data_IF_864015847275
#
_entry.id   IF_864015847275
#
_cell.length_a   1.000
_cell.length_b   1.000
_cell.length_c   1.000
_cell.angle_alpha   90.00
_cell.angle_beta   90.00
_cell.angle_gamma   90.00
#
_symmetry.space_group_name_H-M   'P 1'
#
loop_
_entity.id
_entity.type
_entity.pdbx_description
1 polymer ?
#
# COMPACT_ATOMS: atom_id res chain seq x y z
N UNK A 1 11.20 2.78 3.42
CA UNK A 1 11.78 3.59 2.43
C UNK A 1 11.91 3.84 1.18
N UNK A 2 11.60 2.75 0.47
CA UNK A 2 11.84 3.05 -1.49
C UNK A 2 10.94 3.97 -2.30
N UNK A 3 9.89 4.07 -1.93
CA UNK A 3 8.93 5.24 -2.32
C UNK A 3 9.24 6.64 -2.44
N UNK A 4 9.73 7.15 -1.16
CA UNK A 4 9.89 7.93 -0.37
C UNK A 4 11.52 8.61 -0.79
N UNK A 5 12.30 8.03 -1.09
CA UNK A 5 13.60 8.46 -1.49
C UNK A 5 13.37 8.41 -3.27
N UNK A 6 12.80 7.66 -3.91
CA UNK A 6 12.79 7.95 -5.20
C UNK A 6 11.63 9.23 -5.27
N UNK A 7 10.71 9.27 -4.71
CA UNK A 7 9.87 10.74 -5.13
C UNK A 7 10.79 11.96 -4.80
N UNK A 8 11.30 11.81 -3.48
CA UNK A 8 12.27 12.96 -3.28
C UNK A 8 13.69 13.53 -3.94
N UNK A 9 13.95 12.27 -4.74
CA UNK A 9 15.30 12.62 -5.79
C UNK A 9 14.30 13.23 -6.44
N UNK A 10 13.11 12.77 -7.27
CA UNK A 10 12.26 12.95 -8.37
C UNK A 10 12.17 14.50 -8.62
N UNK A 11 11.54 15.08 -7.08
CA UNK A 11 11.56 15.73 -6.96
C UNK A 11 12.19 17.29 -6.64
N UNK A 12 13.51 16.78 -6.61
CA UNK A 12 14.54 17.64 -6.23
C UNK A 12 15.04 17.94 -4.92
N UNK A 13 14.46 17.54 -3.52
CA UNK A 13 14.43 17.70 -2.29
C UNK A 13 15.34 16.78 -2.06
N UNK A 14 16.50 17.83 -1.10
CA UNK A 14 17.40 17.65 -0.30
C UNK A 14 16.91 16.17 0.87
N UNK A 15 17.42 14.80 0.96
CA UNK A 15 17.10 13.91 1.68
C UNK A 15 17.17 14.17 3.03
N UNK A 16 18.59 14.83 3.34
CA UNK A 16 19.32 15.52 4.63
C UNK A 16 18.82 16.93 4.91
N UNK A 17 17.49 17.40 4.52
CA UNK A 17 16.80 18.22 5.15
C UNK A 17 15.79 18.28 5.78
N UNK A 18 15.17 18.79 7.12
CA UNK A 18 14.48 18.92 7.81
C UNK A 18 13.29 19.03 7.25
N UNK A 19 12.12 18.50 7.52
CA UNK A 19 10.72 18.45 6.82
C UNK A 19 10.16 20.06 7.32
N UNK A 20 10.07 20.37 8.60
CA UNK A 20 9.75 21.76 8.84
C UNK A 20 10.66 23.41 7.93
N UNK A 21 11.45 22.73 7.08
CA UNK A 21 12.41 24.13 6.60
C UNK A 21 11.38 23.80 5.29
N UNK A 22 10.68 23.43 4.64
CA UNK A 22 10.43 22.80 3.08
C UNK A 22 9.53 24.30 2.70
N UNK A 23 9.51 24.61 2.00
CA UNK A 23 8.84 25.80 1.37
C UNK A 23 7.20 25.49 1.11
N UNK A 24 6.28 26.13 0.86
CA UNK A 24 4.98 24.97 0.78
C UNK A 24 4.81 25.03 -1.04
N UNK A 25 5.34 25.50 -1.91
CA UNK A 25 5.60 24.94 -3.01
C UNK A 25 6.35 23.66 -3.56
N UNK A 26 7.57 23.52 -2.28
CA UNK A 26 7.91 22.48 -2.30
C UNK A 26 7.21 21.37 -1.87
N UNK A 27 6.32 21.38 -1.04
CA UNK A 27 5.09 20.64 -0.44
C UNK A 27 4.21 20.10 -1.33
N UNK A 28 3.62 21.48 -2.40
CA UNK A 28 2.84 20.60 -3.39
C UNK A 28 3.66 20.04 -4.24
N UNK A 29 4.29 20.50 -4.47
CA UNK A 29 5.24 19.11 -5.73
C UNK A 29 5.01 17.71 -5.22
N UNK A 30 5.58 17.64 -3.89
CA UNK A 30 6.15 16.50 -3.15
C UNK A 30 4.05 15.47 -3.08
N UNK A 31 3.40 16.21 -2.83
CA UNK A 31 1.72 16.34 -3.23
C UNK A 31 1.56 15.56 -4.31
N UNK A 32 1.68 16.34 -5.63
CA UNK A 32 1.12 15.72 -7.01
C UNK A 32 2.07 14.50 -7.17
N UNK A 33 3.70 14.64 -6.72
CA UNK A 33 4.04 13.35 -6.98
C UNK A 33 3.76 11.90 -6.31
N UNK A 34 3.01 12.20 -5.14
CA UNK A 34 2.60 11.04 -4.91
C UNK A 34 1.16 10.44 -5.18
N UNK A 35 0.23 11.42 -5.60
CA UNK A 35 -0.75 11.46 -6.68
C UNK A 35 -0.82 10.64 -7.71
N UNK A 36 0.47 11.14 -8.59
CA UNK A 36 0.50 10.72 -9.87
C UNK A 36 2.14 10.38 -9.94
N UNK A 37 2.54 9.85 -9.53
CA UNK A 37 3.69 9.34 -9.33
C UNK A 37 4.30 9.18 -11.19
N UNK A 38 3.96 8.87 -11.75
CA UNK A 38 3.85 8.36 -13.09
C UNK A 38 4.62 9.59 -13.83
N UNK A 39 3.80 10.98 -13.26
CA UNK A 39 4.24 12.24 -14.13
C UNK A 39 5.77 12.28 -13.75
N UNK A 40 6.09 12.32 -12.60
CA UNK A 40 7.22 12.83 -12.28
C UNK A 40 8.44 11.56 -12.56
N UNK A 41 8.23 10.77 -13.51
CA UNK A 41 9.16 9.85 -14.65
C UNK A 41 9.44 8.56 -13.20
N UNK A 42 8.70 8.21 -12.30
CA UNK A 42 9.11 7.02 -11.24
C UNK A 42 8.42 5.23 -12.19
N UNK A 43 9.25 4.94 -12.62
CA UNK A 43 8.97 3.68 -13.18
C UNK A 43 7.66 2.39 -12.66
N UNK A 44 6.95 2.39 -13.28
CA UNK A 44 6.09 1.58 -12.95
C UNK A 44 5.79 0.34 -11.76
N UNK A 45 6.96 0.14 -11.90
CA UNK A 45 7.87 -1.11 -11.18
C UNK A 45 7.41 -0.69 -9.38
N UNK A 46 7.71 0.38 -9.27
CA UNK A 46 7.61 1.19 -7.66
C UNK A 46 6.14 1.07 -6.95
N UNK A 47 5.05 0.95 -8.36
CA UNK A 47 3.41 1.22 -7.42
C UNK A 47 3.18 0.03 -7.25
N UNK A 48 2.25 0.09 -5.86
CA UNK A 48 1.52 -0.90 -4.84
C UNK A 48 0.72 -1.40 -5.84
N UNK A 49 -0.27 -1.01 -6.82
CA UNK A 49 -1.34 -1.96 -7.11
C UNK A 49 -0.90 -1.70 -8.59
N UNK A 50 -0.50 -2.45 -9.17
CA UNK A 50 0.24 -2.58 -11.00
C UNK A 50 -0.77 -3.82 -11.28
N UNK A 51 -1.27 -3.46 -12.43
CA UNK A 51 -2.33 -3.82 -13.43
C UNK A 51 -3.48 -4.60 -12.90
N UNK A 52 -4.18 -3.52 -12.12
CA UNK A 52 -6.11 -3.65 -11.51
C UNK A 52 -6.86 -4.62 -12.34
N UNK A 53 -6.68 -5.50 -11.69
CA UNK A 53 -7.77 -6.80 -12.00
C UNK A 53 -9.15 -6.31 -12.12
N UNK A 54 -9.35 -4.99 -12.01
CA UNK A 54 -11.08 -4.56 -12.72
C UNK A 54 -10.65 -3.85 -13.94
N UNK A 55 -9.37 -2.69 -13.77
CA UNK A 55 -9.43 -1.51 -14.71
C UNK A 55 -8.12 -2.16 -15.68
N UNK A 56 -7.28 -2.73 -15.06
CA UNK A 56 -6.03 -3.04 -16.10
C UNK A 56 -4.89 -1.60 -15.66
N UNK A 57 -5.36 -0.78 -15.32
CA UNK A 57 -4.54 0.12 -14.99
C UNK A 57 -3.38 0.11 -13.92
N UNK A 58 -1.95 0.82 -13.65
CA UNK A 58 -1.21 0.94 -12.89
C UNK A 58 -1.35 2.19 -12.44
N UNK A 59 -1.31 1.72 -10.61
CA UNK A 59 -1.75 2.76 -9.62
C UNK A 59 -0.98 3.04 -8.39
N UNK A 60 -0.56 4.26 -7.68
CA UNK A 60 -0.19 4.22 -6.47
C UNK A 60 -1.36 4.23 -5.65
N UNK A 61 -1.90 3.60 -4.26
CA UNK A 61 -2.46 3.76 -3.90
C UNK A 61 -2.19 4.72 -2.12
N UNK A 62 -3.11 5.38 -1.90
CA UNK A 62 -2.93 6.45 -1.03
C UNK A 62 -3.80 6.51 0.28
N UNK A 63 -3.41 6.22 1.35
CA UNK A 63 -4.36 6.97 2.31
C UNK A 63 -5.71 5.66 2.73
N UNK A 64 -6.52 6.16 2.74
CA UNK A 64 -8.12 5.94 2.86
C UNK A 64 -8.39 4.85 1.49
N UNK A 65 -7.66 5.31 0.38
CA UNK A 65 -8.22 5.00 -1.02
C UNK A 65 -7.39 3.13 -0.49
N UNK A 66 -6.56 3.49 -0.07
CA UNK A 66 -5.88 1.78 -0.03
C UNK A 66 -6.39 1.06 1.13
N UNK A 67 -6.83 1.90 2.16
CA UNK A 67 -8.18 0.58 2.98
C UNK A 67 -9.45 0.58 2.49
N UNK A 68 -9.83 1.15 1.61
CA UNK A 68 -11.09 1.08 0.60
C UNK A 68 -11.09 -0.36 -0.26
N UNK A 69 -9.67 -0.17 -0.96
CA UNK A 69 -9.38 -1.64 -1.75
C UNK A 69 -9.18 -2.71 -0.99
N UNK A 70 -8.76 -3.11 -0.55
CA UNK A 70 -8.57 -4.66 0.82
C UNK A 70 -9.54 -4.56 1.04
N UNK A 71 -10.65 -3.60 1.49
CA UNK A 71 -12.03 -3.99 2.03
C UNK A 71 -12.64 -4.87 0.99
N UNK A 72 -12.76 -4.01 -0.15
CA UNK A 72 -13.75 -4.24 -1.61
C UNK A 72 -13.10 -5.53 -1.86
N UNK A 73 -12.19 -5.98 -1.61
CA UNK A 73 -11.16 -7.35 -2.40
C UNK A 73 -11.38 -8.07 -1.39
N UNK A 74 -11.99 -8.19 0.25
CA UNK A 74 -12.19 -8.92 0.56
C UNK A 74 -14.12 -9.57 0.82
N UNK A 75 -14.38 -8.40 0.69
CA UNK A 75 -15.72 -8.88 0.60
C UNK A 75 -15.99 -9.41 -1.27
N UNK A 76 -15.40 -9.42 -1.84
CA UNK A 76 -15.98 -9.94 -2.93
C UNK A 76 -15.18 -11.28 -2.88
N UNK A 77 -14.13 -11.90 -2.13
CA UNK A 77 -14.01 -12.65 -2.05
C UNK A 77 -14.86 -13.55 -0.80
N UNK A 78 -15.39 -12.99 -0.24
CA UNK A 78 -16.78 -13.84 0.73
C UNK A 78 -17.45 -14.02 -0.17
N UNK A 79 -17.92 -12.72 -1.13
CA UNK A 79 -19.38 -13.77 -1.98
C UNK A 79 -18.76 -14.88 -2.90
N UNK A 80 -17.79 -15.01 -3.08
CA UNK A 80 -17.66 -16.40 -4.14
C UNK A 80 -17.13 -17.30 -3.36
N UNK A 81 -16.88 -16.81 -1.98
CA UNK A 81 -16.26 -18.15 -1.08
C UNK A 81 -15.16 -18.46 -1.71
N UNK A 82 -13.86 -17.77 -1.99
CA UNK A 82 -12.82 -18.07 -1.90
C UNK A 82 -11.67 -18.18 -0.58
N UNK A 83 -11.34 -19.69 -0.36
CA UNK A 83 -11.22 -19.98 0.90
C UNK A 83 -9.74 -19.26 1.24
N UNK A 84 -9.48 -18.86 0.48
CA UNK A 84 -7.70 -17.61 0.82
C UNK A 84 -8.00 -16.97 1.16
N UNK A 85 -9.12 -15.65 0.79
CA UNK A 85 -9.64 -14.77 1.27
C UNK A 85 -10.80 -14.64 2.89
N UNK A 86 -10.84 -15.81 2.30
CA UNK A 86 -12.19 -16.16 3.88
C UNK A 86 -11.09 -16.57 4.78
N UNK A 87 -10.18 -17.29 4.62
CA UNK A 87 -9.01 -17.37 5.56
C UNK A 87 -8.51 -16.39 6.64
N UNK A 88 -7.93 -15.10 5.64
CA UNK A 88 -7.59 -13.68 5.78
C UNK A 88 -8.27 -12.98 6.68
N UNK A 89 -9.90 -13.06 6.58
CA UNK A 89 -10.97 -12.61 7.29
C UNK A 89 -11.19 -13.45 8.48
N UNK A 90 -10.93 -14.23 8.58
CA UNK A 90 -10.96 -15.01 9.49
C UNK A 90 -9.94 -14.89 10.88
N UNK A 91 -8.66 -14.01 10.52
CA UNK A 91 -7.53 -13.81 10.99
C UNK A 91 -6.42 -15.16 11.18
N UNK A 92 -6.93 -16.43 10.22
CA UNK A 92 -5.86 -17.74 10.31
C UNK A 92 -4.66 -17.05 9.31
N UNK A 93 -3.62 -18.11 9.19
CA UNK A 93 -2.45 -17.55 8.67
C UNK A 93 -2.86 -18.96 6.98
N UNK A 94 -2.63 -18.09 6.02
CA UNK A 94 -3.10 -18.38 4.94
C UNK A 94 -1.60 -19.06 4.06
N UNK A 95 -1.02 -18.76 4.02
CA UNK A 95 0.71 -19.39 3.35
C UNK A 95 0.59 -20.97 4.24
N UNK A 96 2.05 -21.51 3.14
CA UNK A 96 2.38 -23.28 4.49
C UNK A 96 2.56 -23.37 5.39
N UNK A 97 2.66 -22.12 6.30
CA UNK A 97 2.80 -22.43 7.94
C UNK A 97 2.13 -23.57 8.49
N UNK A 98 3.00 -23.75 9.22
CA UNK A 98 2.53 -25.32 10.32
C UNK A 98 1.87 -24.53 11.56
N UNK A 99 0.87 -24.88 11.80
CA UNK A 99 -0.19 -24.29 13.11
C UNK A 99 -0.24 -25.34 13.91
N UNK A 100 0.63 -26.17 14.49
CA UNK A 100 0.41 -26.99 15.61
C UNK A 100 0.83 -26.35 16.85
N UNK A 101 2.13 -25.91 16.69
CA UNK A 101 2.70 -25.27 18.18
C UNK A 101 2.75 -23.86 18.16
N UNK A 102 3.15 -22.92 17.11
CA UNK A 102 2.93 -21.57 16.88
C UNK A 102 1.67 -21.03 16.98
N UNK A 103 1.72 -19.65 17.73
CA UNK A 103 0.61 -18.90 17.24
C UNK A 103 -0.72 -18.86 17.81
N UNK A 104 -0.90 -19.45 19.09
CA UNK A 104 -1.69 -20.05 19.68
C UNK A 104 -3.02 -18.73 20.29
N UNK A 105 -2.75 -17.58 20.32
CA UNK A 105 -3.06 -16.76 21.09
C UNK A 105 -3.18 -15.45 20.24
N UNK A 106 -2.47 -15.61 18.75
CA UNK A 106 -2.89 -14.32 18.34
C UNK A 106 -3.51 -14.57 17.14
N UNK A 107 -3.92 -13.44 16.54
CA UNK A 107 -4.23 -13.45 15.35
C UNK A 107 -3.45 -12.90 13.65
N UNK A 108 -3.54 -13.68 12.67
CA UNK A 108 -2.69 -13.76 11.31
C UNK A 108 -3.56 -12.68 10.31
N UNK A 109 -4.53 -12.67 10.77
CA UNK A 109 -5.05 -11.75 9.33
C UNK A 109 -4.50 -10.02 9.39
N UNK A 110 -4.93 -9.35 7.89
CA UNK A 110 -4.50 -8.09 8.30
C UNK A 110 -4.42 -6.99 9.29
N UNK A 111 -3.03 -6.93 9.69
CA UNK A 111 -3.35 -6.01 10.81
C UNK A 111 -2.62 -4.57 10.39
N UNK A 112 -2.99 -3.74 11.04
CA UNK A 112 -2.99 -1.85 10.52
C UNK A 112 -2.26 -1.27 12.07
N UNK A 113 -1.40 -0.72 11.67
CA UNK A 113 -0.87 -0.03 12.98
C UNK A 113 -2.00 1.30 12.82
N UNK A 114 -2.50 1.61 14.38
CA UNK A 114 -3.13 3.12 14.59
C UNK A 114 -2.14 4.16 14.66
N UNK A 115 -2.48 5.18 13.99
CA UNK A 115 -1.79 6.67 14.33
C UNK A 115 -2.50 7.22 15.97
#
# INVERSE_FOLDING_TARGET
MRMSTAICKRTGVGLTRRAGELSNEELEKIQNAILDPKSVGIPVEFFNYRRNPVDGTDTHLVSTKLDAEYRLMLERGKKIRHVRLCRIACGLKVHGQRSKSNGRHIRAGMIFRRK
#
